data_IF_018580670759
#
_entry.id   IF_018580670759
#
_cell.length_a   1.000
_cell.length_b   1.000
_cell.length_c   1.000
_cell.angle_alpha   90.00
_cell.angle_beta   90.00
_cell.angle_gamma   90.00
#
_symmetry.space_group_name_H-M   'P 1'
#
loop_
_entity.id
_entity.type
_entity.pdbx_description
1 polymer ?
#
# COMPACT_ATOMS: atom_id res chain seq x y z
N UNK A 1 -21.73 -15.29 -13.04
CA UNK A 1 -20.38 -14.58 -13.28
C UNK A 1 -19.69 -13.86 -12.40
N UNK A 2 -18.84 -14.67 -12.16
CA UNK A 2 -17.42 -14.04 -11.55
C UNK A 2 -16.66 -13.14 -11.44
N UNK A 3 -17.48 -12.05 -10.97
CA UNK A 3 -16.73 -10.50 -10.25
C UNK A 3 -15.51 -10.93 -10.61
N UNK A 4 -14.53 -10.59 -11.44
CA UNK A 4 -12.99 -10.31 -11.62
C UNK A 4 -12.35 -9.44 -10.89
N UNK A 5 -11.37 -9.77 -9.57
CA UNK A 5 -11.04 -10.10 -8.56
C UNK A 5 -10.36 -8.35 -9.37
N UNK A 6 -11.03 -6.73 -8.30
CA UNK A 6 -10.10 -5.79 -8.59
C UNK A 6 -8.31 -5.35 -8.44
N UNK A 7 -8.37 -5.18 -9.86
CA UNK A 7 -6.68 -4.32 -9.69
C UNK A 7 -6.19 -3.84 -8.85
N UNK A 8 -5.41 -3.99 -8.18
CA UNK A 8 -4.34 -2.62 -7.42
C UNK A 8 -4.12 -1.77 -8.60
N UNK A 9 -4.49 0.08 -8.17
CA UNK A 9 -4.40 0.81 -9.16
C UNK A 9 -3.14 1.51 -8.89
N UNK A 10 -2.00 0.34 -9.55
CA UNK A 10 -0.54 0.60 -9.01
C UNK A 10 -0.52 1.36 -10.73
N UNK A 11 1.19 1.52 -10.89
CA UNK A 11 0.96 1.67 -12.82
C UNK A 11 1.74 0.59 -13.10
N UNK A 12 1.39 0.74 -14.37
CA UNK A 12 1.90 -0.34 -15.26
C UNK A 12 3.19 -1.45 -15.32
N UNK A 13 4.42 -0.19 -14.74
CA UNK A 13 5.64 -0.52 -14.81
C UNK A 13 5.99 -1.91 -13.72
N UNK A 14 4.66 -1.74 -12.70
CA UNK A 14 5.09 -2.32 -11.28
C UNK A 14 4.56 -3.63 -11.20
N UNK A 15 5.03 -4.66 -10.80
CA UNK A 15 4.65 -5.71 -10.60
C UNK A 15 3.90 -5.98 -9.31
N UNK A 16 2.62 -6.41 -9.28
CA UNK A 16 2.26 -6.65 -8.01
C UNK A 16 2.03 -8.01 -7.92
N UNK A 17 3.28 -8.23 -6.99
CA UNK A 17 3.66 -10.02 -6.63
C UNK A 17 2.38 -10.20 -5.56
N UNK A 18 2.30 -9.62 -4.00
CA UNK A 18 0.99 -9.47 -3.29
C UNK A 18 0.69 -8.63 -2.63
N UNK A 19 -1.02 -8.67 -2.49
CA UNK A 19 -0.90 -7.22 -1.98
C UNK A 19 -2.65 -7.71 -0.71
N UNK A 20 -2.41 -6.67 0.78
CA UNK A 20 -3.22 -7.19 1.24
C UNK A 20 -3.91 -5.93 1.53
N UNK A 21 -5.13 -5.63 1.26
CA UNK A 21 -6.08 -4.41 1.59
C UNK A 21 -5.94 -4.35 3.11
N UNK A 22 -6.26 -3.00 3.48
CA UNK A 22 -6.04 -3.12 5.06
C UNK A 22 -7.67 -2.57 5.42
N UNK A 23 -8.58 -1.39 4.27
CA UNK A 23 -9.95 -0.84 3.93
C UNK A 23 -10.00 -0.71 2.68
N UNK A 24 -10.86 -0.58 2.67
CA UNK A 24 -12.09 0.26 1.34
C UNK A 24 -12.91 0.21 1.32
N UNK A 25 -13.43 1.64 1.58
CA UNK A 25 -14.96 2.52 0.91
C UNK A 25 -14.81 2.94 -0.53
N UNK A 26 -15.95 3.76 -0.28
CA UNK A 26 -15.98 4.16 -1.83
C UNK A 26 -15.12 5.50 -2.07
N UNK A 27 -14.70 6.29 -1.14
CA UNK A 27 -13.74 6.96 -1.45
C UNK A 27 -12.35 7.15 -0.91
N UNK A 28 -12.06 5.87 -0.22
CA UNK A 28 -10.90 5.62 -0.26
C UNK A 28 -10.36 3.91 0.21
N UNK A 29 -8.98 3.53 -0.26
CA UNK A 29 -8.42 2.75 -0.31
C UNK A 29 -6.96 2.29 0.22
N UNK A 30 -6.70 1.89 1.21
CA UNK A 30 -5.69 1.93 2.03
C UNK A 30 -4.76 -0.16 1.24
N UNK A 31 -3.99 -0.10 1.42
CA UNK A 31 -2.75 -1.43 1.10
C UNK A 31 -1.56 -1.32 1.01
N UNK A 32 -1.23 -2.51 1.38
CA UNK A 32 0.23 -2.92 1.75
C UNK A 32 0.35 -3.70 0.75
N UNK A 33 1.68 -3.68 -0.21
CA UNK A 33 1.65 -4.46 -1.90
C UNK A 33 3.34 -5.22 -1.45
N UNK A 34 3.68 -5.95 -1.96
CA UNK A 34 4.88 -6.21 -2.31
C UNK A 34 5.12 -6.23 -3.58
N UNK A 35 5.69 -5.41 -3.98
CA UNK A 35 6.03 -5.37 -5.65
C UNK A 35 7.43 -5.73 -6.19
N UNK A 36 7.49 -5.80 -7.39
CA UNK A 36 8.76 -5.85 -7.89
C UNK A 36 8.72 -4.45 -8.84
N UNK A 37 9.96 -3.92 -9.11
CA UNK A 37 10.35 -2.49 -9.89
C UNK A 37 11.92 -2.40 -10.68
N UNK A 38 11.88 -2.46 -11.49
CA UNK A 38 13.17 -2.70 -12.03
C UNK A 38 14.09 -3.92 -11.58
N UNK A 39 13.47 -5.31 -11.04
CA UNK A 39 14.22 -6.30 -11.07
C UNK A 39 14.31 -6.54 -9.34
N UNK A 40 14.12 -5.05 -8.54
CA UNK A 40 14.00 -4.68 -7.28
C UNK A 40 12.49 -5.34 -6.79
N UNK A 41 12.89 -6.27 -5.09
CA UNK A 41 11.61 -6.44 -4.46
C UNK A 41 11.47 -4.97 -3.51
N UNK A 42 10.58 -4.53 -3.31
CA UNK A 42 9.87 -3.63 -2.25
C UNK A 42 8.35 -3.86 -1.51
N UNK A 43 8.30 -3.52 -0.67
CA UNK A 43 7.30 -3.54 0.14
C UNK A 43 6.71 -1.68 0.23
N UNK A 44 4.76 -1.80 0.25
CA UNK A 44 4.51 -0.10 -0.13
C UNK A 44 2.96 -0.36 0.43
N UNK A 45 3.15 0.74 1.36
CA UNK A 45 1.55 1.33 1.67
C UNK A 45 1.00 2.12 0.61
N UNK A 46 0.13 2.13 0.26
CA UNK A 46 -0.75 3.04 -1.25
C UNK A 46 -2.07 3.15 -0.02
N UNK A 47 -2.37 4.94 -0.25
CA UNK A 47 -3.15 4.83 -0.48
C UNK A 47 -3.92 5.81 -1.44
N UNK A 48 -5.10 5.35 -1.80
CA UNK A 48 -5.80 5.74 -3.03
C UNK A 48 -6.98 6.46 -2.67
N UNK A 49 -7.53 7.57 -3.15
CA UNK A 49 -9.38 8.11 -3.36
C UNK A 49 -9.71 8.06 -4.56
N UNK A 50 -10.89 7.63 -3.93
CA UNK A 50 -11.78 7.63 -5.48
C UNK A 50 -12.48 8.86 -5.80
N UNK A 51 -12.21 9.12 -6.89
CA UNK A 51 -13.13 10.39 -8.13
C UNK A 51 -13.58 10.08 -8.99
N UNK A 52 -14.96 9.88 -8.93
CA UNK A 52 -16.13 9.81 -9.87
C UNK A 52 -15.73 8.13 -10.76
N UNK A 53 -15.64 6.96 -9.85
CA UNK A 53 -15.24 6.13 -10.31
C UNK A 53 -13.82 5.65 -10.50
N UNK A 54 -12.86 6.73 -10.27
CA UNK A 54 -11.57 6.74 -10.46
C UNK A 54 -10.25 6.56 -9.57
N UNK A 55 -10.04 5.52 -9.11
CA UNK A 55 -9.28 5.96 -8.25
C UNK A 55 -7.34 6.28 -8.02
N UNK A 56 -7.14 7.32 -7.87
CA UNK A 56 -5.74 8.15 -7.67
C UNK A 56 -5.14 7.96 -6.46
N UNK A 57 -3.34 7.58 -6.78
CA UNK A 57 -2.74 7.37 -5.75
C UNK A 57 -2.89 8.95 -4.78
N UNK A 58 -2.76 8.96 -3.51
CA UNK A 58 -2.77 10.13 -2.74
C UNK A 58 -1.50 9.83 -2.06
N UNK A 59 -1.37 8.56 -1.19
CA UNK A 59 0.16 8.52 -1.08
C UNK A 59 0.72 7.32 -1.21
N UNK A 60 2.07 6.74 -1.59
CA UNK A 60 3.07 5.80 -1.35
C UNK A 60 3.91 6.06 -0.66
N UNK A 61 3.90 5.02 0.65
CA UNK A 61 5.46 5.09 0.91
C UNK A 61 6.16 3.40 1.15
N UNK A 62 7.28 3.86 0.80
CA UNK A 62 8.33 2.37 0.38
C UNK A 62 8.93 2.20 1.39
N UNK A 63 8.69 0.77 1.84
CA UNK A 63 9.73 -0.07 2.34
C UNK A 63 11.00 -0.81 1.68
N UNK A 64 11.96 0.00 1.70
CA UNK A 64 12.88 -0.30 0.53
C UNK A 64 14.23 -1.49 1.04
N UNK A 65 14.10 -1.67 2.48
CA UNK A 65 15.27 -2.24 3.48
C UNK A 65 14.32 -2.79 4.69
N UNK A 66 14.62 -3.80 5.02
CA UNK A 66 14.18 -4.42 6.52
C UNK A 66 14.86 -3.60 7.94
N UNK A 67 15.74 -2.44 7.71
CA UNK A 67 16.50 -1.81 8.67
C UNK A 67 15.59 -0.81 8.47
N UNK A 68 15.74 0.00 7.77
CA UNK A 68 14.54 1.01 7.61
C UNK A 68 13.20 0.62 8.15
N UNK A 69 12.37 -0.23 7.68
CA UNK A 69 11.15 -1.21 8.01
C UNK A 69 11.21 -1.23 10.03
N UNK A 70 12.53 -1.61 10.43
CA UNK A 70 12.61 -1.61 11.78
C UNK A 70 12.79 -0.47 12.39
N UNK A 71 13.54 0.59 11.82
CA UNK A 71 13.34 1.93 12.70
C UNK A 71 12.20 2.72 12.81
N UNK A 72 11.32 1.97 11.85
CA UNK A 72 10.06 2.57 11.36
C UNK A 72 8.93 2.07 12.72
N UNK A 73 8.69 1.04 12.46
CA UNK A 73 8.32 -0.32 13.14
C UNK A 73 8.57 0.09 14.78
N UNK A 74 9.97 0.10 15.36
CA UNK A 74 10.63 0.74 16.96
C UNK A 74 9.38 2.03 17.36
N UNK A 75 9.62 3.10 16.36
CA UNK A 75 9.34 4.20 16.26
C UNK A 75 7.58 4.76 16.66
N UNK A 76 7.12 3.85 15.90
CA UNK A 76 5.35 3.69 15.10
C UNK A 76 4.99 3.07 17.09
N UNK A 77 5.77 1.72 17.55
CA UNK A 77 5.51 1.30 19.02
C UNK A 77 5.49 1.95 20.02
N UNK A 78 6.71 2.53 20.02
CA UNK A 78 6.86 3.51 21.44
C UNK A 78 5.99 4.96 21.22
N UNK A 79 5.44 5.22 20.18
CA UNK A 79 4.08 5.97 20.21
C UNK A 79 3.23 5.80 20.32
N UNK A 80 2.73 4.45 19.94
CA UNK A 80 1.59 3.53 20.25
C UNK A 80 0.90 3.87 20.87
N UNK A 81 1.16 3.88 22.96
CA UNK A 81 0.54 4.17 23.55
C UNK A 81 0.14 5.49 24.03
N UNK A 82 0.96 6.37 23.10
CA UNK A 82 0.67 7.67 22.92
C UNK A 82 -0.97 8.14 22.51
N UNK A 83 -1.18 7.05 21.60
CA UNK A 83 -2.46 7.43 20.57
C UNK A 83 -4.02 6.88 21.47
N UNK A 84 -4.53 8.13 21.51
CA UNK A 84 -5.66 7.80 22.24
C UNK A 84 -6.87 8.03 21.06
#
# INVERSE_FOLDING_TARGET
MRLAEEKFPVSEILKVIQGITIYKTEKWWLAVLLLEAFGRRQIATYLWNNKNGVWKRRQKFVISNKTLWQQISEAIEKLLPELK
#
